data_IF_945762440496
#
_entry.id   IF_945762440496
#
_cell.length_a   1.000
_cell.length_b   1.000
_cell.length_c   1.000
_cell.angle_alpha   90.00
_cell.angle_beta   90.00
_cell.angle_gamma   90.00
#
_symmetry.space_group_name_H-M   'P 1'
#
loop_
_entity.id
_entity.type
_entity.pdbx_description
1 polymer ?
#
# COMPACT_ATOMS: atom_id res chain seq x y z
N UNK A 1 10.19 13.91 -27.19
CA UNK A 1 9.26 12.54 -26.70
C UNK A 1 8.77 12.49 -25.27
N UNK A 2 7.83 12.43 -25.33
CA UNK A 2 7.31 12.41 -23.23
C UNK A 2 7.84 11.52 -22.78
N UNK A 3 8.43 11.30 -22.32
CA UNK A 3 9.21 10.20 -21.25
C UNK A 3 7.56 9.57 -20.09
N UNK A 4 6.92 8.39 -20.73
CA UNK A 4 6.05 7.97 -19.99
C UNK A 4 6.11 7.46 -18.83
N UNK A 5 5.67 8.40 -17.62
CA UNK A 5 5.78 8.65 -16.28
C UNK A 5 5.74 7.04 -15.91
N UNK A 6 6.55 7.02 -14.95
CA UNK A 6 6.30 5.66 -14.10
C UNK A 6 4.50 5.81 -13.16
N UNK A 7 3.90 4.82 -12.98
CA UNK A 7 3.16 5.00 -12.43
C UNK A 7 3.19 4.16 -10.79
N UNK A 8 2.95 4.97 -9.31
CA UNK A 8 2.68 5.02 -8.18
C UNK A 8 1.88 4.55 -7.74
N UNK A 9 1.66 3.65 -7.00
CA UNK A 9 0.09 3.65 -6.26
C UNK A 9 0.62 3.58 -4.86
N UNK A 10 0.19 4.31 -4.22
CA UNK A 10 0.15 4.51 -2.32
C UNK A 10 -1.29 4.17 -1.56
N UNK A 11 -1.61 3.59 -0.67
CA UNK A 11 -2.66 3.29 -0.29
C UNK A 11 -2.73 4.59 1.38
N UNK A 12 -3.71 4.97 1.44
CA UNK A 12 -4.13 5.83 2.93
C UNK A 12 -2.93 7.43 2.53
N UNK A 13 -3.11 7.93 1.36
CA UNK A 13 -2.66 8.42 0.97
C UNK A 13 -2.63 10.45 1.75
N UNK A 14 -4.01 10.19 2.17
CA UNK A 14 -5.20 11.65 2.46
C UNK A 14 -4.28 12.37 3.63
N UNK A 15 -3.19 11.90 4.47
CA UNK A 15 -2.35 12.22 5.56
C UNK A 15 -1.59 11.61 6.12
N UNK A 16 -0.78 12.39 6.91
CA UNK A 16 0.28 11.57 7.44
C UNK A 16 1.90 11.28 6.76
N UNK A 17 2.29 9.78 6.82
CA UNK A 17 3.29 9.32 6.56
C UNK A 17 2.98 9.33 4.81
N UNK A 18 1.41 8.60 4.50
CA UNK A 18 1.13 8.24 3.36
C UNK A 18 1.52 9.51 2.32
N UNK A 19 0.68 10.59 2.60
CA UNK A 19 0.66 11.99 2.22
C UNK A 19 2.46 12.43 1.77
N UNK A 20 3.13 12.48 2.42
CA UNK A 20 4.22 12.94 2.60
C UNK A 20 5.14 11.87 1.32
N UNK A 21 5.04 10.51 1.39
CA UNK A 21 5.37 9.44 0.69
C UNK A 21 4.99 10.15 -1.05
N UNK A 22 3.91 10.33 -1.23
CA UNK A 22 3.04 10.95 -2.23
C UNK A 22 3.33 11.72 -2.85
N UNK A 23 3.92 12.84 -2.01
CA UNK A 23 4.42 14.69 -2.39
C UNK A 23 5.99 14.09 -2.63
N UNK A 24 6.86 13.23 -2.31
CA UNK A 24 7.86 13.30 -3.06
C UNK A 24 8.23 12.25 -4.00
N UNK A 25 6.83 11.23 -4.14
CA UNK A 25 7.09 10.43 -5.19
C UNK A 25 6.82 11.50 -6.53
N UNK A 26 5.62 12.52 -6.52
CA UNK A 26 5.45 13.32 -7.60
C UNK A 26 6.43 14.42 -7.85
N UNK A 27 7.65 14.66 -6.71
CA UNK A 27 8.74 15.44 -6.95
C UNK A 27 9.69 14.87 -7.69
N UNK A 28 9.62 13.57 -7.74
CA UNK A 28 10.59 12.44 -8.36
C UNK A 28 10.31 12.18 -9.99
N UNK A 29 9.17 12.76 -10.03
CA UNK A 29 8.60 12.65 -11.26
C UNK A 29 7.68 11.55 -11.61
N UNK A 30 7.31 10.76 -10.74
CA UNK A 30 6.03 9.91 -10.93
C UNK A 30 4.82 10.14 -10.99
N UNK A 31 3.77 9.57 -11.56
CA UNK A 31 2.60 9.76 -11.80
C UNK A 31 1.93 8.87 -10.63
N UNK A 32 1.44 9.61 -9.36
CA UNK A 32 0.95 8.85 -8.38
C UNK A 32 -0.33 8.98 -8.04
N UNK A 33 -0.87 7.87 -8.30
CA UNK A 33 -2.33 7.71 -7.68
C UNK A 33 -2.56 7.26 -6.08
N UNK A 34 -3.07 8.23 -5.70
CA UNK A 34 -3.54 8.53 -4.24
C UNK A 34 -4.29 7.90 -3.33
N UNK A 35 -4.64 6.95 -2.16
CA UNK A 35 -6.21 6.75 -2.13
C UNK A 35 -6.24 6.76 -0.87
N UNK A 36 -7.77 7.52 -0.29
CA UNK A 36 -8.55 7.54 0.76
C UNK A 36 -9.70 6.59 0.49
N UNK A 37 -10.26 6.42 1.87
CA UNK A 37 -11.54 5.77 2.31
C UNK A 37 -12.61 6.49 2.00
N UNK A 38 -12.88 7.59 1.65
CA UNK A 38 -14.05 8.69 1.40
C UNK A 38 -13.78 9.60 -0.09
N UNK A 39 -15.02 9.43 -0.71
CA UNK A 39 -15.08 9.99 -1.87
C UNK A 39 -14.47 11.50 -1.98
N UNK A 40 -14.84 12.45 -0.44
CA UNK A 40 -14.34 13.93 -1.00
C UNK A 40 -12.53 13.81 -0.43
N UNK A 41 -12.04 13.12 0.39
CA UNK A 41 -10.72 12.44 0.39
C UNK A 41 -9.83 12.51 -0.65
N UNK A 42 -10.37 11.53 -1.62
CA UNK A 42 -9.99 11.19 -2.97
C UNK A 42 -10.27 12.56 -4.39
N UNK A 43 -11.33 13.40 -3.79
CA UNK A 43 -11.37 14.66 -4.62
C UNK A 43 -10.02 15.70 -4.34
N UNK A 44 -9.90 15.65 -2.90
CA UNK A 44 -8.76 16.30 -2.29
C UNK A 44 -7.64 16.09 -2.65
N UNK A 45 -7.50 14.73 -2.75
CA UNK A 45 -6.00 14.27 -3.59
C UNK A 45 -5.48 14.48 -4.76
N UNK A 46 -6.87 14.36 -5.16
CA UNK A 46 -7.02 14.81 -6.91
C UNK A 46 -6.22 16.58 -7.52
N UNK A 47 -6.94 16.99 -6.34
CA UNK A 47 -6.95 18.32 -6.67
C UNK A 47 -5.34 18.85 -6.37
N UNK A 48 -4.73 18.35 -4.77
CA UNK A 48 -3.39 18.38 -4.36
C UNK A 48 -2.40 17.76 -5.82
N UNK A 49 -3.01 16.90 -6.10
CA UNK A 49 -1.76 15.81 -7.41
C UNK A 49 -1.68 17.10 -8.72
N UNK A 50 -2.75 17.91 -9.01
CA UNK A 50 -3.22 18.07 -10.43
C UNK A 50 -2.76 17.28 -10.94
N UNK A 51 -1.81 17.33 -12.57
CA UNK A 51 -2.07 16.79 -13.46
C UNK A 51 -0.39 15.58 -13.12
N UNK A 52 -0.14 15.82 -11.99
CA UNK A 52 1.23 14.82 -11.38
C UNK A 52 0.68 13.69 -10.84
N UNK A 53 -1.08 13.50 -10.78
CA UNK A 53 -1.44 12.09 -9.95
C UNK A 53 -2.92 11.94 -10.19
N UNK A 54 -3.80 11.19 -9.54
CA UNK A 54 -5.05 11.28 -9.16
C UNK A 54 -5.43 10.91 -7.47
N UNK A 55 -5.99 10.83 -7.12
CA UNK A 55 -6.93 10.38 -6.06
C UNK A 55 -8.43 9.57 -6.47
N UNK A 56 -8.17 8.66 -5.21
CA UNK A 56 -9.13 7.43 -5.63
C UNK A 56 -9.33 6.78 -3.87
N UNK A 57 -10.69 6.06 -3.99
CA UNK A 57 -11.39 5.72 -2.67
C UNK A 57 -11.08 3.96 -2.80
N UNK A 58 -10.37 3.74 -1.75
CA UNK A 58 -10.01 2.64 -1.76
C UNK A 58 -10.36 2.14 -0.17
N UNK A 59 -11.25 1.42 -0.12
CA UNK A 59 -11.14 0.35 1.22
C UNK A 59 -10.05 -1.10 1.21
N UNK A 60 -9.06 -0.84 1.55
CA UNK A 60 -7.67 -2.07 1.71
C UNK A 60 -8.67 -3.54 1.63
N UNK A 61 -9.70 -3.31 2.44
CA UNK A 61 -10.24 -5.01 3.37
C UNK A 61 -11.04 -5.69 2.23
N UNK A 62 -11.20 -4.58 0.97
CA UNK A 62 -12.37 -5.02 0.03
C UNK A 62 -11.17 -5.68 -1.44
N UNK A 63 -11.00 -7.22 -1.89
CA UNK A 63 -10.28 -7.18 -2.50
C UNK A 63 -10.96 -7.73 -3.55
N UNK A 64 -12.00 -6.85 -3.92
CA UNK A 64 -13.03 -6.65 -5.40
C UNK A 64 -12.40 -5.01 -5.38
N UNK A 65 -12.61 -4.05 -4.68
CA UNK A 65 -12.46 -3.19 -4.48
C UNK A 65 -11.28 -2.38 -5.46
N UNK A 66 -9.83 -3.36 -4.46
CA UNK A 66 -8.47 -3.55 -5.26
C UNK A 66 -8.11 -4.11 -6.48
N UNK A 67 -9.13 -4.78 -6.75
CA UNK A 67 -8.72 -5.64 -8.37
C UNK A 67 -9.38 -4.52 -9.69
N UNK A 68 -10.48 -3.72 -9.01
CA UNK A 68 -11.24 -2.89 -9.84
C UNK A 68 -10.45 -1.37 -9.74
N UNK A 69 -9.68 -1.38 -8.72
CA UNK A 69 -8.88 0.13 -8.54
C UNK A 69 -7.45 -0.10 -9.66
N UNK A 70 -6.44 -1.44 -9.35
CA UNK A 70 -5.58 -1.25 -10.10
C UNK A 70 -6.09 -1.78 -11.88
N UNK A 71 -7.11 -2.17 -12.09
CA UNK A 71 -7.47 -2.80 -13.57
C UNK A 71 -7.82 -0.91 -14.20
N UNK A 72 -8.68 -0.05 -12.77
CA UNK A 72 -8.74 1.10 -13.44
C UNK A 72 -7.71 2.37 -13.65
N UNK A 73 -6.12 2.07 -13.03
CA UNK A 73 -5.33 2.24 -12.88
C UNK A 73 -4.98 1.85 -14.38
N UNK A 74 -4.24 0.70 -14.10
CA UNK A 74 -3.61 0.09 -15.52
C UNK A 74 -4.67 0.79 -16.90
N UNK A 75 -5.55 0.82 -17.23
CA UNK A 75 -6.39 1.26 -18.22
C UNK A 75 -5.98 2.79 -18.30
N UNK A 76 -5.79 3.33 -17.72
CA UNK A 76 -6.26 5.13 -17.82
C UNK A 76 -4.68 6.05 -17.57
N UNK A 77 -3.33 4.74 -17.06
CA UNK A 77 -2.54 5.41 -16.49
C UNK A 77 -1.40 4.47 -16.76
N UNK A 78 -1.28 3.31 -17.14
CA UNK A 78 -0.39 2.04 -16.72
C UNK A 78 -0.12 1.36 -15.65
N UNK A 79 1.26 0.62 -15.71
CA UNK A 79 1.12 -0.72 -15.04
C UNK A 79 1.42 0.09 -13.92
N UNK A 80 1.00 0.18 -12.63
CA UNK A 80 1.65 0.08 -11.53
C UNK A 80 2.88 -0.40 -11.58
N UNK A 81 4.01 0.21 -11.46
CA UNK A 81 5.53 -0.03 -11.24
C UNK A 81 5.81 0.11 -9.75
N UNK A 82 5.50 1.10 -9.17
CA UNK A 82 5.59 1.69 -7.38
C UNK A 82 4.46 1.05 -6.56
N UNK A 83 4.50 0.77 -5.45
CA UNK A 83 3.70 0.12 -4.64
C UNK A 83 3.82 0.62 -3.04
N UNK A 84 3.22 1.68 -2.52
CA UNK A 84 3.16 1.42 -1.17
C UNK A 84 2.05 1.25 -0.30
N UNK A 85 2.24 0.46 0.27
CA UNK A 85 1.11 -0.23 1.35
C UNK A 85 1.50 0.31 2.51
N UNK A 86 0.81 1.90 2.63
CA UNK A 86 0.82 2.99 3.85
C UNK A 86 -0.32 2.37 4.56
N UNK A 87 -1.38 2.40 4.25
CA UNK A 87 -2.89 2.78 4.69
C UNK A 87 -2.81 1.75 5.95
N UNK A 88 -3.33 2.35 7.10
CA UNK A 88 -3.17 1.37 8.57
C UNK A 88 -4.25 2.04 9.24
N UNK A 89 -4.93 1.63 10.10
CA UNK A 89 -5.21 1.93 11.90
C UNK A 89 -4.51 0.88 12.84
N UNK A 90 -4.83 1.51 14.23
CA UNK A 90 -5.06 0.57 15.25
C UNK A 90 -5.82 0.06 16.23
N UNK A 91 -6.30 -0.64 16.86
CA UNK A 91 -7.10 -0.96 17.43
C UNK A 91 -6.41 -1.89 18.30
N UNK A 92 -5.99 -0.74 19.70
CA UNK A 92 -5.03 -1.41 21.28
C UNK A 92 -5.93 -1.67 21.72
N UNK A 93 -5.90 -3.05 22.44
CA UNK A 93 -6.30 -3.25 23.95
C UNK A 93 -5.31 -4.48 24.45
N UNK A 94 -5.51 -4.71 25.40
CA UNK A 94 -5.41 -6.38 26.34
C UNK A 94 -5.29 -7.18 25.72
N UNK A 95 -4.73 -8.37 25.54
CA UNK A 95 -4.61 -9.51 24.97
C UNK A 95 -6.26 -10.10 25.76
N UNK A 96 -6.51 -10.07 27.23
CA UNK A 96 -7.75 -10.48 27.41
C UNK A 96 -9.27 -9.94 27.41
N UNK A 97 -9.13 -8.46 26.74
CA UNK A 97 -9.90 -7.38 26.22
C UNK A 97 -10.31 -7.44 24.96
N UNK A 98 -9.12 -7.64 23.95
CA UNK A 98 -9.22 -7.79 23.15
C UNK A 98 -10.36 -8.72 22.07
N UNK A 99 -11.34 -8.10 21.12
CA UNK A 99 -12.07 -8.87 20.65
C UNK A 99 -11.54 -9.53 18.70
N UNK A 100 -12.09 -10.21 18.72
CA UNK A 100 -12.06 -11.41 17.43
C UNK A 100 -11.93 -10.24 16.42
N UNK A 101 -12.96 -9.24 16.05
CA UNK A 101 -13.16 -8.60 15.40
C UNK A 101 -11.92 -7.01 15.61
N UNK A 102 -11.45 -6.96 15.91
CA UNK A 102 -10.42 -6.13 15.92
C UNK A 102 -8.89 -6.97 16.19
N UNK A 103 -9.12 -8.24 15.96
CA UNK A 103 -7.72 -8.88 15.96
C UNK A 103 -7.99 -9.25 14.00
N UNK A 104 -9.24 -9.24 13.88
CA UNK A 104 -9.29 -9.39 12.37
C UNK A 104 -8.97 -8.51 11.34
N UNK A 105 -9.90 -7.74 12.11
CA UNK A 105 -9.30 -6.24 11.16
C UNK A 105 -8.32 -5.59 11.12
N UNK A 106 -7.05 -5.77 12.21
CA UNK A 106 -5.92 -5.24 11.83
C UNK A 106 -5.29 -6.05 11.08
N UNK A 107 -5.13 -7.39 11.10
CA UNK A 107 -4.77 -8.39 9.81
C UNK A 107 -5.43 -8.54 8.43
N UNK A 108 -6.76 -7.92 8.44
CA UNK A 108 -7.20 -7.91 7.25
C UNK A 108 -6.14 -6.27 6.53
N UNK A 109 -6.70 -4.98 7.35
CA UNK A 109 -5.82 -3.92 6.92
C UNK A 109 -4.35 -4.03 6.64
N UNK A 110 -3.83 -4.58 7.45
CA UNK A 110 -2.50 -4.62 7.61
C UNK A 110 -1.46 -5.67 6.22
N UNK A 111 -1.86 -6.95 6.80
CA UNK A 111 -1.24 -8.25 6.40
C UNK A 111 -2.13 -8.74 5.21
N UNK A 112 -2.92 -8.84 5.19
CA UNK A 112 -4.13 -8.96 3.86
C UNK A 112 -4.21 -8.31 2.82
N UNK A 113 -4.18 -6.72 2.85
CA UNK A 113 -4.32 -5.91 2.07
C UNK A 113 -3.04 -5.76 1.45
N UNK A 114 -2.12 -5.73 1.96
CA UNK A 114 -0.41 -6.00 1.47
C UNK A 114 -0.63 -7.47 0.57
N UNK A 115 -0.56 -8.51 1.04
CA UNK A 115 -0.95 -9.57 0.01
C UNK A 115 -1.20 -9.47 -0.91
N UNK A 116 -3.17 -8.84 -1.09
CA UNK A 116 -3.71 -8.65 -2.24
C UNK A 116 -3.27 -7.47 -2.83
N UNK A 117 -2.77 -6.28 -2.74
CA UNK A 117 -2.66 -5.58 -3.13
C UNK A 117 -0.99 -5.63 -4.21
N UNK A 118 0.04 -6.04 -3.15
CA UNK A 118 1.27 -7.14 -4.03
C UNK A 118 0.88 -7.98 -5.19
N UNK A 119 0.12 -8.68 -4.94
CA UNK A 119 0.08 -10.00 -5.94
C UNK A 119 -0.61 -9.22 -7.27
N UNK A 120 -1.69 -8.36 -6.84
CA UNK A 120 -2.46 -7.80 -7.89
C UNK A 120 -1.66 -6.80 -8.98
N UNK A 121 -1.08 -6.09 -8.56
CA UNK A 121 0.64 -5.24 -9.28
C UNK A 121 1.55 -6.06 -10.00
N UNK A 122 2.17 -7.33 -9.17
CA UNK A 122 3.30 -7.87 -9.66
C UNK A 122 2.83 -8.52 -11.20
N UNK A 123 1.93 -8.86 -12.12
CA UNK A 123 2.03 -9.11 -13.56
C UNK A 123 2.27 -8.12 -14.42
N UNK A 124 2.01 -6.77 -13.75
CA UNK A 124 2.57 -5.37 -14.65
C UNK A 124 4.30 -5.38 -14.36
N UNK A 125 4.45 -5.55 -12.81
CA UNK A 125 5.82 -5.51 -12.56
C UNK A 125 7.06 -6.57 -13.40
N UNK A 126 5.95 -7.82 -13.57
CA UNK A 126 7.12 -8.95 -14.24
C UNK A 126 7.30 -8.83 -15.45
N UNK A 127 6.37 -8.02 -16.09
CA UNK A 127 5.97 -7.89 -17.64
C UNK A 127 7.09 -6.63 -18.35
N UNK A 128 7.01 -5.76 -17.08
CA UNK A 128 8.11 -4.66 -16.98
C UNK A 128 9.34 -4.90 -16.65
N UNK A 129 10.07 -6.36 -16.39
CA UNK A 129 10.92 -6.65 -15.32
C UNK A 129 11.26 -5.17 -14.35
N UNK A 130 10.39 -4.66 -13.93
CA UNK A 130 11.19 -3.55 -12.86
C UNK A 130 9.71 -3.25 -11.87
N UNK A 131 9.91 -3.60 -10.82
CA UNK A 131 8.83 -2.63 -9.51
C UNK A 131 9.63 -2.46 -8.61
N UNK A 132 8.63 -1.74 -7.63
CA UNK A 132 9.14 -1.58 -6.43
C UNK A 132 8.02 -1.72 -5.39
N UNK A 133 8.11 -2.71 -4.59
CA UNK A 133 6.62 -2.62 -3.54
C UNK A 133 7.81 -2.42 -2.12
N UNK A 134 6.88 -0.96 -1.52
CA UNK A 134 7.16 -0.70 -0.26
C UNK A 134 6.35 -1.06 0.99
N UNK A 135 6.54 -1.89 1.69
CA UNK A 135 5.50 -2.14 2.99
C UNK A 135 5.47 -1.23 4.75
N UNK A 136 5.13 -0.12 4.93
CA UNK A 136 5.08 0.60 5.81
C UNK A 136 5.08 -0.38 7.03
N UNK A 137 6.34 -0.78 7.39
CA UNK A 137 6.38 -1.46 8.96
C UNK A 137 6.32 -0.56 10.29
N UNK A 138 6.90 -1.23 11.27
CA UNK A 138 6.41 -0.53 12.53
C UNK A 138 7.57 -1.32 13.18
N UNK A 139 8.46 -0.02 14.25
CA UNK A 139 8.75 -0.73 15.45
C UNK A 139 8.25 -1.21 16.28
N UNK A 140 7.31 -1.94 16.15
CA UNK A 140 6.98 -3.08 17.09
C UNK A 140 6.28 -4.20 16.83
N UNK A 141 7.00 -4.20 15.64
CA UNK A 141 6.97 -5.73 14.98
C UNK A 141 8.63 -6.64 15.55
N UNK A 142 9.62 -5.45 16.10
CA UNK A 142 10.76 -6.02 16.92
C UNK A 142 10.50 -5.40 18.58
N UNK A 143 10.21 -4.49 18.90
CA UNK A 143 9.56 -4.10 20.25
C UNK A 143 8.55 -4.32 20.55
N UNK A 144 8.23 -5.10 21.38
CA UNK A 144 6.78 -5.11 22.22
C UNK A 144 6.50 -4.28 22.76
N UNK A 145 4.50 -3.79 22.20
CA UNK A 145 4.30 -2.97 23.45
C UNK A 145 2.79 -3.72 23.86
N UNK A 146 2.16 -3.67 25.02
CA UNK A 146 1.12 -4.09 25.98
C UNK A 146 0.23 -3.45 25.12
N UNK A 147 -1.01 -4.18 24.80
CA UNK A 147 -2.20 -3.77 23.92
C UNK A 147 -2.23 -3.88 22.33
N UNK A 148 -1.05 -3.93 21.91
CA UNK A 148 -0.70 -3.90 20.78
C UNK A 148 -0.39 -5.84 19.63
N UNK A 149 -0.85 -6.92 20.77
CA UNK A 149 -0.75 -7.99 20.19
C UNK A 149 -1.27 -8.34 18.68
N UNK A 150 -2.04 -8.12 18.05
CA UNK A 150 -2.93 -7.75 16.91
C UNK A 150 -1.74 -7.28 15.88
N UNK A 151 -1.37 -5.75 15.89
CA UNK A 151 -0.71 -5.03 15.46
C UNK A 151 0.33 -5.06 14.90
N UNK A 152 1.61 -5.96 16.25
CA UNK A 152 2.46 -6.60 16.32
C UNK A 152 2.75 -7.27 15.64
N UNK A 153 1.88 -8.62 15.96
CA UNK A 153 1.52 -9.98 14.76
C UNK A 153 1.36 -9.89 13.40
N UNK A 154 0.31 -8.61 13.28
CA UNK A 154 0.47 -8.31 11.67
C UNK A 154 1.50 -7.26 10.86
N UNK A 155 2.65 -6.33 11.82
CA UNK A 155 3.26 -5.93 11.20
C UNK A 155 4.60 -6.66 11.34
N UNK A 156 4.74 -7.49 11.76
CA UNK A 156 6.10 -8.60 11.92
C UNK A 156 5.81 -9.73 10.43
N UNK A 157 4.25 -10.21 10.45
CA UNK A 157 3.24 -10.84 9.57
C UNK A 157 4.08 -9.89 8.16
N UNK A 158 3.95 -8.69 8.09
CA UNK A 158 4.53 -7.48 6.91
C UNK A 158 6.02 -8.35 6.42
N UNK A 159 6.80 -8.04 7.26
CA UNK A 159 8.46 -8.19 7.39
C UNK A 159 8.65 -9.08 6.66
N UNK A 160 8.06 -10.46 7.33
CA UNK A 160 8.60 -11.71 6.60
C UNK A 160 8.06 -12.03 5.37
N UNK A 161 7.00 -11.23 4.97
CA UNK A 161 6.37 -11.34 3.83
C UNK A 161 7.42 -11.01 2.75
N UNK A 162 7.86 -10.00 3.49
CA UNK A 162 8.50 -8.71 2.29
C UNK A 162 9.83 -9.63 2.15
N UNK A 163 10.68 -10.02 2.74
CA UNK A 163 11.85 -10.87 2.98
C UNK A 163 11.12 -12.41 1.88
N UNK A 164 10.59 -12.64 1.71
CA UNK A 164 9.82 -14.48 0.97
C UNK A 164 9.87 -13.34 -0.66
N UNK A 165 8.57 -12.71 -0.37
CA UNK A 165 8.40 -12.04 -1.75
C UNK A 165 9.83 -11.87 -2.54
N UNK A 166 10.82 -11.02 -1.99
CA UNK A 166 11.81 -10.13 -2.37
C UNK A 166 13.10 -11.61 -2.98
N UNK A 167 13.05 -12.42 -2.40
CA UNK A 167 13.36 -13.59 -2.89
C UNK A 167 12.93 -14.44 -3.92
N UNK A 168 11.41 -13.96 -4.17
CA UNK A 168 10.90 -15.13 -5.08
C UNK A 168 10.84 -13.63 -6.34
N UNK A 169 10.67 -13.04 -6.41
CA UNK A 169 10.84 -11.56 -7.42
C UNK A 169 12.49 -11.11 -7.97
N UNK A 170 13.61 -11.52 -7.05
CA UNK A 170 14.57 -10.65 -7.35
C UNK A 170 15.17 -10.74 -8.99
N UNK A 171 14.72 -11.85 -9.17
CA UNK A 171 15.23 -12.23 -10.94
C UNK A 171 14.54 -11.69 -11.81
N UNK A 172 13.28 -10.62 -11.44
CA UNK A 172 12.33 -9.98 -12.36
C UNK A 172 13.10 -8.54 -11.81
N UNK A 173 14.12 -8.24 -11.28
CA UNK A 173 14.15 -6.58 -10.90
C UNK A 173 13.20 -5.97 -10.62
N UNK A 174 12.06 -6.71 -9.59
CA UNK A 174 11.58 -6.16 -8.47
C UNK A 174 11.83 -6.33 -7.34
N UNK A 175 11.95 -4.93 -6.35
CA UNK A 175 12.82 -5.12 -4.64
C UNK A 175 11.20 -4.85 -4.24
N UNK A 176 10.89 -5.54 -2.54
CA UNK A 176 10.25 -5.73 -1.91
C UNK A 176 10.57 -5.37 -0.53
N UNK A 177 10.49 -3.89 0.08
CA UNK A 177 11.04 -3.37 1.42
C UNK A 177 9.77 -3.47 2.45
N UNK A 178 10.32 -3.04 3.95
CA UNK A 178 9.78 -3.18 4.70
C UNK A 178 10.28 -2.50 6.07
#
# INVERSE_FOLDING_TARGET
MTQERKVALVTGASRGIGASIAQQLIQDGFFVVGTATSEAGAEKLSAQFAENGAGKVLDVRDGAAIDALVSDIEQNYGSVLILVNNAGITKDNLLLRMSEDDWDDILNIHLKAVFRLSKRVLKGMTKARYGRIINISSVVAHFANPGQANYSAAKAGIEAFSRSLAKEMGSRQITVNS
#
